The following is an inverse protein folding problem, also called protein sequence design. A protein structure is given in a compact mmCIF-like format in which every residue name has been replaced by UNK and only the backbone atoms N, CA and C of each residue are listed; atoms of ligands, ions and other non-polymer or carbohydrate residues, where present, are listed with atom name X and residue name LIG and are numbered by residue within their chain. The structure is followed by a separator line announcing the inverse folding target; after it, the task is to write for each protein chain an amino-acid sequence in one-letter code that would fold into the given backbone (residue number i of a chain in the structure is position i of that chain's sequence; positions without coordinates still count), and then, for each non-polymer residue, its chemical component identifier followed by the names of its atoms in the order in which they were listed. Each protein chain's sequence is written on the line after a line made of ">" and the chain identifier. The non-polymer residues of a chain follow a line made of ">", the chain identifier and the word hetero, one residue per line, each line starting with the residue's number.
data_IF_949058507030
#
_entry.id   IF_949058507030
#
_cell.length_a   1.000
_cell.length_b   1.000
_cell.length_c   1.000
_cell.angle_alpha   90.00
_cell.angle_beta   90.00
_cell.angle_gamma   90.00
#
_symmetry.space_group_name_H-M   'P 1'
#
loop_
_entity.id
_entity.type
_entity.pdbx_description
1 polymer ?
#
# COMPACT_ATOMS: atom_id res chain seq x y z
N UNK A 1 -16.36 -61.52 57.25
CA UNK A 1 -17.47 -61.27 55.74
C UNK A 1 -18.29 -59.93 55.84
N UNK A 2 -17.55 -59.05 54.71
CA UNK A 2 -18.45 -57.61 54.14
C UNK A 2 -17.53 -57.05 53.51
N UNK A 3 -17.63 -57.14 52.34
CA UNK A 3 -16.50 -56.41 51.04
C UNK A 3 -17.52 -55.23 50.97
N UNK A 4 -17.08 -54.12 51.10
CA UNK A 4 -17.87 -52.84 50.88
C UNK A 4 -17.03 -52.42 49.53
N UNK A 5 -18.21 -52.62 48.21
CA UNK A 5 -17.69 -52.12 47.22
C UNK A 5 -17.95 -51.01 46.69
N UNK A 6 -17.13 -49.65 47.16
CA UNK A 6 -17.23 -48.26 46.78
C UNK A 6 -16.76 -47.92 44.80
N UNK A 7 -18.51 -47.74 44.98
CA UNK A 7 -18.91 -46.95 43.33
C UNK A 7 -18.16 -45.45 42.96
N UNK A 8 -17.47 -45.63 41.67
CA UNK A 8 -16.57 -44.67 41.40
C UNK A 8 -17.69 -44.05 40.24
N UNK A 9 -18.14 -42.77 40.59
CA UNK A 9 -19.04 -41.88 39.74
C UNK A 9 -17.85 -41.41 38.74
N UNK A 10 -17.84 -41.86 37.59
CA UNK A 10 -17.38 -41.49 36.68
C UNK A 10 -18.73 -40.33 35.70
N UNK A 11 -17.65 -39.01 36.44
CA UNK A 11 -18.40 -37.98 35.21
C UNK A 11 -18.12 -37.68 34.21
N UNK A 12 -18.59 -38.52 33.41
CA UNK A 12 -18.33 -38.05 31.54
C UNK A 12 -19.06 -36.83 31.07
N UNK A 13 -18.22 -35.61 31.33
CA UNK A 13 -18.48 -34.55 30.61
C UNK A 13 -18.68 -34.09 29.27
N UNK A 14 -19.71 -35.18 28.56
CA UNK A 14 -19.42 -34.92 26.83
C UNK A 14 -19.54 -33.35 26.93
N UNK A 15 -18.88 -32.77 26.54
CA UNK A 15 -18.68 -31.73 26.01
C UNK A 15 -19.09 -31.88 24.40
N UNK A 16 -20.66 -31.81 24.04
CA UNK A 16 -21.06 -31.04 22.48
C UNK A 16 -20.70 -30.13 21.97
N UNK A 17 -19.23 -29.86 22.03
CA UNK A 17 -19.19 -28.80 20.88
C UNK A 17 -19.82 -28.53 19.71
N UNK A 18 -21.06 -27.58 19.44
CA UNK A 18 -21.42 -27.52 18.26
C UNK A 18 -20.52 -26.97 17.50
N UNK A 19 -19.94 -27.67 16.47
CA UNK A 19 -19.15 -27.58 15.04
C UNK A 19 -20.45 -26.26 14.73
N UNK A 20 -20.23 -25.40 14.85
CA UNK A 20 -21.20 -24.45 13.43
C UNK A 20 -20.49 -24.46 12.53
N UNK A 21 -20.65 -24.88 11.19
CA UNK A 21 -19.94 -24.51 10.26
C UNK A 21 -19.92 -22.89 9.79
N UNK A 22 -18.77 -22.52 10.09
CA UNK A 22 -18.47 -20.98 9.33
C UNK A 22 -18.55 -20.95 8.05
N UNK A 23 -19.46 -20.75 8.00
CA UNK A 23 -20.17 -20.07 6.82
C UNK A 23 -18.85 -18.62 5.88
N UNK A 24 -17.76 -19.33 5.25
CA UNK A 24 -16.76 -19.06 5.10
C UNK A 24 -17.07 -17.66 4.56
N UNK A 25 -16.50 -16.39 5.09
CA UNK A 25 -16.98 -15.06 4.53
C UNK A 25 -15.96 -15.22 3.29
N UNK A 26 -16.89 -14.75 2.20
CA UNK A 26 -16.15 -14.87 0.94
C UNK A 26 -15.36 -13.79 0.93
N UNK A 27 -13.69 -13.82 0.25
CA UNK A 27 -12.78 -12.87 0.44
C UNK A 27 -13.26 -11.49 -0.45
N UNK A 28 -12.49 -10.25 -0.10
CA UNK A 28 -13.09 -9.15 -0.46
C UNK A 28 -12.28 -9.23 -2.10
N UNK A 29 -11.69 -10.06 -2.38
CA UNK A 29 -10.91 -10.30 -3.53
C UNK A 29 -12.18 -11.11 -4.69
N UNK A 30 -12.90 -11.85 -4.25
CA UNK A 30 -14.18 -12.58 -4.56
C UNK A 30 -15.22 -12.18 -4.80
N UNK A 31 -15.28 -11.12 -3.91
CA UNK A 31 -16.57 -10.25 -3.78
C UNK A 31 -16.70 -9.30 -5.47
N UNK A 32 -15.31 -8.63 -5.55
CA UNK A 32 -14.87 -7.73 -6.54
C UNK A 32 -14.76 -8.54 -7.88
N UNK A 33 -14.32 -10.00 -7.35
CA UNK A 33 -14.32 -10.36 -9.00
C UNK A 33 -15.88 -11.45 -9.21
N UNK A 34 -16.63 -11.44 -8.37
CA UNK A 34 -17.95 -11.67 -8.58
C UNK A 34 -18.42 -10.46 -9.47
N UNK A 35 -18.42 -9.47 -8.79
CA UNK A 35 -19.26 -8.34 -9.06
C UNK A 35 -18.98 -7.98 -10.61
N UNK A 36 -17.46 -8.15 -11.01
CA UNK A 36 -17.05 -8.15 -12.29
C UNK A 36 -17.95 -8.80 -13.32
N UNK A 37 -17.85 -10.50 -12.53
CA UNK A 37 -18.49 -11.18 -13.45
C UNK A 37 -19.92 -11.03 -14.03
N UNK A 38 -20.77 -10.61 -13.32
CA UNK A 38 -22.15 -10.21 -13.35
C UNK A 38 -22.41 -9.30 -14.40
N UNK A 39 -21.03 -8.47 -14.92
CA UNK A 39 -21.20 -7.71 -15.93
C UNK A 39 -20.60 -8.29 -17.26
N UNK A 40 -20.35 -9.26 -17.45
CA UNK A 40 -19.53 -10.39 -18.52
C UNK A 40 -20.76 -9.82 -19.77
N UNK A 41 -19.44 -9.21 -21.10
CA UNK A 41 -20.40 -9.37 -22.08
C UNK A 41 -20.95 -7.60 -22.25
N UNK A 42 -21.02 -6.62 -21.20
CA UNK A 42 -21.40 -5.31 -20.97
C UNK A 42 -20.38 -4.77 -21.94
N UNK A 43 -20.93 -3.71 -22.98
CA UNK A 43 -20.51 -2.97 -23.91
C UNK A 43 -19.12 -1.72 -23.78
N UNK A 44 -17.94 -1.79 -24.57
CA UNK A 44 -17.01 -0.44 -24.24
C UNK A 44 -17.32 0.43 -24.06
N UNK A 45 -17.13 1.44 -23.26
CA UNK A 45 -17.98 2.70 -23.67
C UNK A 45 -16.40 3.69 -22.76
N UNK A 46 -16.16 4.48 -23.85
CA UNK A 46 -15.06 5.38 -23.18
C UNK A 46 -15.16 6.35 -22.34
N UNK A 47 -15.40 6.71 -21.50
CA UNK A 47 -15.92 7.67 -20.20
C UNK A 47 -17.19 6.69 -19.25
N UNK A 48 -17.21 5.04 -19.64
CA UNK A 48 -18.08 4.59 -18.92
C UNK A 48 -17.86 3.85 -17.50
N UNK A 49 -18.69 4.56 -16.68
CA UNK A 49 -18.53 3.87 -15.30
C UNK A 49 -20.00 2.68 -14.18
N UNK A 50 -20.47 2.80 -15.52
CA UNK A 50 -22.34 2.01 -15.39
C UNK A 50 -22.32 0.82 -16.12
N UNK A 51 -23.04 -0.25 -15.61
CA UNK A 51 -23.53 -1.51 -16.06
C UNK A 51 -23.93 -1.13 -17.68
N UNK A 52 -24.48 0.51 -18.21
CA UNK A 52 -24.87 0.60 -19.49
C UNK A 52 -23.96 0.59 -20.43
N UNK A 53 -22.66 0.20 -19.41
CA UNK A 53 -21.19 0.01 -20.50
C UNK A 53 -19.79 1.26 -19.66
N UNK A 54 -19.02 0.47 -20.06
CA UNK A 54 -17.58 0.74 -18.93
C UNK A 54 -16.70 0.85 -19.82
N UNK A 55 -15.59 1.66 -19.48
CA UNK A 55 -14.61 1.59 -19.89
C UNK A 55 -13.12 0.73 -19.20
N UNK A 56 -12.06 0.53 -19.22
CA UNK A 56 -11.47 -0.33 -18.73
C UNK A 56 -11.39 0.05 -17.12
N UNK A 57 -10.89 1.30 -16.94
CA UNK A 57 -10.37 2.08 -15.35
C UNK A 57 -11.90 1.91 -14.55
N UNK A 58 -13.19 2.30 -15.26
CA UNK A 58 -14.51 2.46 -14.69
C UNK A 58 -15.00 1.45 -14.33
N UNK A 59 -14.57 0.42 -15.58
CA UNK A 59 -15.04 -1.34 -14.88
C UNK A 59 -14.46 -1.62 -13.31
N UNK A 60 -13.08 -1.57 -13.78
CA UNK A 60 -12.09 -1.64 -12.06
C UNK A 60 -13.00 -1.17 -11.01
N UNK A 61 -13.38 0.22 -10.99
CA UNK A 61 -13.76 1.05 -9.67
C UNK A 61 -15.18 0.74 -9.61
N UNK A 62 -15.62 0.38 -11.09
CA UNK A 62 -17.06 -0.03 -10.34
C UNK A 62 -16.85 -1.55 -9.58
N UNK A 63 -16.11 -2.30 -10.34
CA UNK A 63 -16.36 -3.47 -8.89
C UNK A 63 -15.13 -3.39 -8.14
N UNK A 64 -14.47 -2.74 -7.81
CA UNK A 64 -13.82 -2.61 -6.65
C UNK A 64 -14.71 -1.77 -5.49
N UNK A 65 -15.55 -1.04 -6.25
CA UNK A 65 -16.95 0.21 -5.34
C UNK A 65 -17.45 -0.71 -4.66
N UNK A 66 -17.76 -2.32 -5.35
CA UNK A 66 -18.65 -2.95 -4.33
C UNK A 66 -18.32 -3.81 -3.36
N UNK A 67 -17.23 -3.40 -2.88
CA UNK A 67 -16.05 -4.22 -1.63
C UNK A 67 -15.84 -2.41 -0.96
N UNK A 68 -16.28 -1.77 -1.08
CA UNK A 68 -16.47 -0.57 -0.31
C UNK A 68 -15.14 0.44 -0.86
N UNK A 69 -14.24 -0.21 -1.94
CA UNK A 69 -13.07 0.84 -1.97
C UNK A 69 -13.42 1.85 -2.98
N UNK A 70 -12.97 3.00 -3.23
CA UNK A 70 -12.96 3.92 -4.25
C UNK A 70 -11.72 3.95 -4.56
N UNK A 71 -11.65 3.72 -6.40
CA UNK A 71 -10.61 4.08 -6.92
C UNK A 71 -10.36 5.08 -8.05
N UNK A 72 -9.81 5.18 -8.07
CA UNK A 72 -9.08 6.79 -8.83
C UNK A 72 -9.49 6.59 -10.66
N UNK A 73 -9.94 7.61 -11.06
CA UNK A 73 -11.14 7.30 -12.24
C UNK A 73 -10.27 6.85 -13.20
N UNK A 74 -8.64 7.05 -13.43
CA UNK A 74 -8.06 6.53 -14.43
C UNK A 74 -7.22 5.39 -14.37
N UNK A 75 -7.27 4.78 -15.53
CA UNK A 75 -5.87 3.52 -15.41
C UNK A 75 -4.31 4.06 -14.63
N UNK A 76 -4.38 5.16 -15.07
CA UNK A 76 -2.87 5.86 -15.14
C UNK A 76 -2.68 6.33 -13.29
N UNK A 77 -4.10 6.76 -13.21
CA UNK A 77 -3.79 7.00 -11.76
C UNK A 77 -4.31 5.49 -11.05
N UNK A 78 -5.10 5.29 -11.33
CA UNK A 78 -5.27 3.38 -10.47
C UNK A 78 -3.87 3.29 -10.30
N UNK A 79 -2.84 2.92 -11.74
CA UNK A 79 -1.55 2.70 -11.50
C UNK A 79 -0.48 3.40 -9.94
N UNK A 80 -0.92 4.31 -9.42
CA UNK A 80 -0.40 4.77 -9.12
C UNK A 80 -0.66 4.39 -7.23
N UNK A 81 -1.58 4.00 -6.95
CA UNK A 81 -2.42 3.66 -5.48
C UNK A 81 -1.83 2.47 -5.06
N UNK A 82 -1.94 1.85 -4.09
CA UNK A 82 -2.02 0.43 -3.56
C UNK A 82 -0.49 -0.08 -3.86
N UNK A 83 0.36 -0.63 -3.43
CA UNK A 83 1.58 -1.52 -3.33
C UNK A 83 1.64 -2.45 -4.80
N UNK A 84 2.81 -1.71 -5.36
CA UNK A 84 3.50 -2.74 -6.44
C UNK A 84 3.42 -4.40 -6.33
N UNK A 85 3.46 -5.09 -7.38
CA UNK A 85 3.10 -6.45 -7.08
C UNK A 85 4.36 -7.11 -8.17
N UNK A 86 5.12 -7.97 -8.09
CA UNK A 86 5.58 -8.46 -9.04
C UNK A 86 4.58 -9.76 -9.53
N UNK A 87 4.97 -9.93 -10.97
CA UNK A 87 4.14 -10.78 -11.69
C UNK A 87 4.03 -11.87 -11.20
N UNK A 88 5.35 -12.49 -10.68
CA UNK A 88 5.25 -14.08 -10.07
C UNK A 88 4.54 -14.03 -8.82
N UNK A 89 3.97 -12.82 -8.23
CA UNK A 89 3.10 -12.91 -6.65
C UNK A 89 1.83 -12.29 -6.93
N UNK A 90 1.44 -12.27 -7.92
CA UNK A 90 -0.18 -12.16 -8.29
C UNK A 90 -1.40 -12.69 -7.66
N UNK A 91 -1.88 -12.09 -7.01
CA UNK A 91 -3.13 -12.50 -6.49
C UNK A 91 -4.43 -11.82 -6.84
N UNK A 92 -5.35 -12.97 -6.57
CA UNK A 92 -6.88 -12.47 -6.87
C UNK A 92 -7.27 -10.88 -6.72
N UNK A 93 -7.92 -10.43 -7.37
CA UNK A 93 -8.18 -9.07 -6.59
C UNK A 93 -7.20 -8.13 -7.25
N UNK A 94 -6.03 -8.23 -7.69
CA UNK A 94 -4.84 -7.45 -8.23
C UNK A 94 -5.16 -6.91 -9.64
N UNK A 95 -4.77 -5.56 -9.24
CA UNK A 95 -5.19 -4.42 -10.91
C UNK A 95 -3.75 -4.61 -11.58
N UNK A 96 -4.20 -5.11 -12.90
CA UNK A 96 -2.64 -5.80 -13.87
C UNK A 96 -3.05 -4.16 -14.49
N UNK A 97 -1.80 -3.98 -15.32
CA UNK A 97 -1.60 -2.84 -16.11
C UNK A 97 -1.20 -3.07 -17.24
N UNK A 98 -1.59 -2.41 -18.61
CA UNK A 98 -0.47 -2.74 -19.82
C UNK A 98 -1.06 -1.24 -20.25
N UNK A 99 0.52 -1.20 -21.37
CA UNK A 99 0.66 -0.25 -22.30
C UNK A 99 0.28 -0.25 -23.65
N UNK A 100 -0.50 -0.08 -24.39
CA UNK A 100 -1.51 -0.07 -25.48
C UNK A 100 -1.35 1.18 -26.52
N UNK A 101 -0.52 2.43 -25.51
CA UNK A 101 -1.00 3.10 -26.27
C UNK A 101 0.14 4.67 -25.92
N UNK A 102 0.87 4.25 -24.92
CA UNK A 102 1.91 4.90 -24.54
C UNK A 102 1.28 5.22 -22.63
N UNK A 103 2.16 4.25 -21.73
CA UNK A 103 2.00 4.12 -20.62
C UNK A 103 1.37 3.07 -20.21
N UNK A 104 0.77 3.50 -18.84
CA UNK A 104 -0.73 2.68 -18.29
C UNK A 104 -2.09 3.30 -18.50
N UNK A 105 -2.42 2.73 -19.79
CA UNK A 105 -3.42 2.90 -20.65
C UNK A 105 -4.26 1.93 -20.99
N UNK A 106 -4.29 0.95 -19.66
CA UNK A 106 -5.73 -0.26 -20.01
C UNK A 106 -5.08 -1.11 -18.83
N UNK A 107 -6.30 -1.13 -18.20
CA UNK A 107 -5.78 -2.11 -16.52
C UNK A 107 -7.05 -2.86 -16.65
N UNK A 108 -7.24 -4.19 -15.68
CA UNK A 108 -7.83 -5.20 -15.69
C UNK A 108 -7.87 -5.76 -14.02
N UNK A 109 -8.65 -6.64 -14.10
CA UNK A 109 -8.60 -7.29 -12.24
C UNK A 109 -7.95 -8.63 -12.43
N UNK A 110 -6.86 -9.23 -11.89
CA UNK A 110 -6.39 -10.47 -11.95
C UNK A 110 -7.32 -11.55 -11.30
N UNK A 111 -7.74 -12.85 -11.43
CA UNK A 111 -8.10 -13.12 -11.47
C UNK A 111 -7.88 -14.92 -11.13
N UNK A 112 -6.77 -15.04 -10.78
CA UNK A 112 -5.86 -16.14 -11.07
C UNK A 112 -6.03 -16.92 -12.21
N UNK A 113 -4.86 -17.78 -12.03
CA UNK A 113 -4.47 -18.66 -13.44
C UNK A 113 -4.07 -17.70 -14.51
N UNK A 114 -3.38 -16.88 -14.46
CA UNK A 114 -2.72 -16.29 -15.32
C UNK A 114 -3.89 -15.63 -15.89
N UNK A 115 -5.08 -14.68 -15.56
CA UNK A 115 -6.07 -14.42 -16.77
C UNK A 115 -6.41 -12.85 -15.79
N UNK A 116 -7.28 -11.92 -16.33
CA UNK A 116 -7.98 -10.71 -15.72
C UNK A 116 -9.09 -10.90 -16.54
N UNK A 117 -9.92 -10.11 -15.49
CA UNK A 117 -11.30 -9.57 -16.08
C UNK A 117 -11.10 -8.39 -16.56
N UNK A 118 -11.83 -7.63 -17.63
CA UNK A 118 -11.45 -6.28 -17.85
C UNK A 118 -12.61 -5.72 -19.06
N UNK A 119 -12.63 -4.35 -19.23
CA UNK A 119 -13.67 -4.21 -20.05
C UNK A 119 -12.64 -3.60 -21.52
N UNK A 120 -12.72 -4.75 -22.37
CA UNK A 120 -11.90 -4.13 -23.84
C UNK A 120 -13.20 -3.66 -24.84
N UNK A 121 -12.00 -2.82 -25.57
CA UNK A 121 -13.18 -1.96 -26.97
C UNK A 121 -13.65 -3.02 -27.33
N UNK A 122 -12.66 -3.91 -27.61
CA UNK A 122 -13.42 -5.41 -29.21
C UNK A 122 -14.48 -6.00 -28.72
N UNK A 123 -14.59 -6.09 -26.81
CA UNK A 123 -15.45 -7.23 -26.46
C UNK A 123 -16.51 -6.88 -25.47
N UNK A 124 -16.46 -5.70 -24.93
CA UNK A 124 -16.40 -5.65 -23.77
C UNK A 124 -15.68 -6.16 -22.22
N UNK A 125 -16.77 -6.19 -21.73
CA UNK A 125 -16.23 -7.16 -19.91
C UNK A 125 -16.47 -8.76 -20.27
N UNK A 126 -14.67 -9.01 -20.66
CA UNK A 126 -14.52 -10.33 -20.97
C UNK A 126 -13.53 -10.58 -19.82
N UNK A 127 -12.84 -12.19 -20.35
CA UNK A 127 -12.02 -12.89 -19.39
C UNK A 127 -10.50 -12.51 -20.43
N UNK A 128 -9.30 -12.18 -20.08
CA UNK A 128 -8.12 -12.56 -21.09
C UNK A 128 -6.78 -12.84 -20.40
N UNK A 129 -6.04 -13.97 -21.24
CA UNK A 129 -5.34 -14.31 -20.51
C UNK A 129 -3.79 -13.56 -20.73
N UNK A 130 -3.06 -13.04 -19.89
CA UNK A 130 -2.21 -12.01 -19.53
C UNK A 130 -0.73 -12.42 -20.65
N UNK A 131 -0.96 -14.08 -21.01
CA UNK A 131 0.13 -14.52 -21.47
C UNK A 131 -0.14 -14.53 -23.08
N UNK A 132 -1.16 -14.19 -23.58
CA UNK A 132 -1.65 -14.11 -25.06
C UNK A 132 -0.94 -12.95 -25.93
N UNK A 133 -0.99 -13.31 -26.74
CA UNK A 133 0.13 -12.50 -28.16
C UNK A 133 -0.03 -10.81 -27.59
N UNK A 134 -1.49 -10.39 -27.01
CA UNK A 134 -1.61 -9.21 -27.42
C UNK A 134 -0.77 -8.63 -25.99
N UNK A 135 -1.72 -8.85 -24.96
CA UNK A 135 -1.27 -8.82 -23.61
C UNK A 135 0.23 -8.70 -22.97
N UNK A 136 0.16 -10.15 -23.27
CA UNK A 136 1.99 -10.87 -22.71
C UNK A 136 2.71 -9.29 -23.03
N UNK A 137 2.88 -8.73 -24.19
CA UNK A 137 4.25 -7.70 -24.39
C UNK A 137 4.14 -5.96 -24.20
N UNK A 138 2.46 -6.04 -23.31
CA UNK A 138 2.08 -4.93 -23.13
C UNK A 138 1.97 -4.93 -21.76
N UNK A 139 2.01 -6.10 -20.95
CA UNK A 139 1.90 -5.95 -19.23
C UNK A 139 3.73 -4.92 -18.82
N UNK A 140 2.48 -3.84 -18.15
CA UNK A 140 3.83 -3.08 -17.28
C UNK A 140 4.01 -3.04 -16.08
N UNK A 141 3.16 -3.83 -15.10
CA UNK A 141 3.04 -3.80 -13.58
C UNK A 141 1.87 -4.27 -13.01
N UNK A 142 1.90 -4.63 -11.94
CA UNK A 142 0.15 -4.66 -11.01
C UNK A 142 0.71 -3.47 -9.49
N UNK A 143 -1.10 -3.51 -9.36
CA UNK A 143 -1.16 -2.52 -7.71
C UNK A 143 -1.62 -3.93 -7.26
N UNK A 144 -1.52 -3.96 -6.06
CA UNK A 144 -2.63 -4.69 -4.81
C UNK A 144 -3.18 -3.35 -3.71
N UNK A 145 -4.44 -4.08 -4.01
CA UNK A 145 -5.61 -2.29 -2.99
C UNK A 145 -6.25 -2.77 -1.81
N UNK A 146 -5.58 -4.16 -2.00
CA UNK A 146 -6.80 -5.37 -0.60
C UNK A 146 -5.57 -5.79 0.09
N UNK A 147 -5.49 -5.18 1.27
CA UNK A 147 -4.63 -5.61 2.41
C UNK A 147 -5.23 -6.71 3.23
N UNK A 148 -5.20 -7.93 2.54
CA UNK A 148 -6.15 -9.20 3.09
C UNK A 148 -4.96 -8.97 4.55
N UNK A 149 -6.35 -9.07 5.77
CA UNK A 149 -6.15 -9.38 6.81
C UNK A 149 -6.22 -10.98 7.14
N UNK A 150 -4.34 -11.22 7.08
CA UNK A 150 -4.33 -12.86 7.12
C UNK A 150 -4.68 -13.19 8.65
N UNK A 151 -5.82 -14.20 8.15
CA UNK A 151 -6.21 -14.79 9.67
C UNK A 151 -5.84 -15.31 10.73
N UNK A 152 -4.62 -15.33 11.20
CA UNK A 152 -4.04 -15.77 11.77
C UNK A 152 -4.62 -16.81 12.77
N UNK A 153 -4.80 -18.02 12.41
CA UNK A 153 -5.69 -19.11 13.00
C UNK A 153 -5.04 -20.72 11.79
N UNK A 154 -3.58 -20.37 11.75
CA UNK A 154 -3.39 -21.92 11.42
C UNK A 154 -1.70 -22.41 11.50
N UNK A 155 -0.91 -21.36 12.56
CA UNK A 155 0.63 -21.74 12.29
C UNK A 155 1.18 -21.31 13.93
N UNK A 156 0.14 -21.87 14.89
CA UNK A 156 0.80 -22.69 16.23
C UNK A 156 0.93 -24.42 16.02
N UNK A 157 2.23 -24.87 15.51
CA UNK A 157 2.64 -26.01 15.86
C UNK A 157 4.00 -25.72 14.85
N UNK A 158 4.76 -26.10 15.60
CA UNK A 158 6.72 -27.03 15.73
C UNK A 158 7.26 -25.49 14.71
N UNK A 159 7.99 -24.88 16.14
CA UNK A 159 9.53 -24.38 15.36
C UNK A 159 10.74 -25.97 15.77
N UNK A 160 11.27 -26.04 14.58
CA UNK A 160 12.70 -26.62 15.29
C UNK A 160 13.63 -26.76 13.56
N UNK A 161 14.86 -25.50 13.90
CA UNK A 161 15.88 -25.87 13.26
C UNK A 161 16.35 -25.27 11.79
N UNK A 162 17.16 -23.97 11.54
CA UNK A 162 17.89 -23.51 10.77
C UNK A 162 19.29 -24.40 10.39
N UNK A 163 19.88 -23.77 9.01
CA UNK A 163 20.26 -22.41 8.24
C UNK A 163 19.62 -22.50 6.87
N UNK A 164 19.70 -21.12 6.99
CA UNK A 164 20.12 -20.57 5.56
C UNK A 164 19.55 -20.42 4.34
N UNK A 165 19.09 -19.11 3.56
CA UNK A 165 19.67 -18.62 2.88
C UNK A 165 19.12 -17.46 2.11
N UNK A 166 19.31 -16.25 2.01
CA UNK A 166 19.34 -14.90 1.81
C UNK A 166 17.90 -14.79 0.84
N UNK A 167 17.33 -13.74 1.28
CA UNK A 167 15.89 -12.93 0.45
C UNK A 167 16.43 -11.40 0.51
N UNK A 168 17.01 -11.10 -0.09
CA UNK A 168 16.99 -9.17 -0.39
C UNK A 168 15.57 -8.21 -0.45
N UNK A 169 14.71 -8.87 0.35
CA UNK A 169 13.30 -7.78 0.58
C UNK A 169 13.73 -6.91 1.18
N UNK A 170 13.77 -5.50 1.26
CA UNK A 170 14.03 -4.44 1.80
C UNK A 170 12.30 -3.97 2.58
N UNK A 171 13.10 -4.59 4.29
CA UNK A 171 11.43 -4.33 5.25
C UNK A 171 11.49 -3.40 5.45
N UNK A 172 9.89 -2.37 5.30
CA UNK A 172 9.36 -1.17 5.21
C UNK A 172 9.88 -0.30 6.81
N UNK A 173 10.64 0.94 6.63
CA UNK A 173 10.89 1.43 7.19
C UNK A 173 10.10 2.40 8.24
N UNK A 174 9.76 1.80 9.71
CA UNK A 174 9.17 2.48 10.98
C UNK A 174 9.81 3.83 10.84
N UNK A 175 8.97 5.01 11.36
CA UNK A 175 9.45 6.28 11.67
C UNK A 175 9.08 6.65 13.10
N UNK A 176 9.60 7.25 14.02
CA UNK A 176 9.17 7.19 15.92
C UNK A 176 9.67 8.48 15.97
N UNK A 177 9.08 9.73 16.41
CA UNK A 177 9.04 10.92 17.07
C UNK A 177 8.85 10.77 18.12
N UNK A 178 9.92 11.16 18.95
CA UNK A 178 9.64 10.66 20.39
C UNK A 178 8.78 10.05 21.28
N UNK A 179 9.28 8.24 20.93
CA UNK A 179 8.65 7.21 21.08
C UNK A 179 7.42 7.30 20.84
N UNK A 180 7.02 8.37 19.95
CA UNK A 180 5.31 7.86 19.01
C UNK A 180 5.97 7.18 17.87
N UNK A 181 5.15 6.72 17.29
CA UNK A 181 5.02 5.85 15.88
C UNK A 181 4.36 6.58 15.28
N UNK A 182 5.06 7.23 13.93
CA UNK A 182 4.65 8.45 12.94
C UNK A 182 3.28 7.26 12.35
N UNK A 183 2.06 7.61 12.37
CA UNK A 183 0.62 6.58 12.13
C UNK A 183 1.93 6.65 10.07
N UNK A 184 1.30 5.45 9.74
CA UNK A 184 1.79 4.92 8.87
C UNK A 184 1.20 5.37 7.19
N UNK A 185 0.41 6.24 7.49
CA UNK A 185 -0.30 7.01 6.34
C UNK A 185 0.59 7.95 5.48
N UNK A 186 1.78 8.19 5.47
CA UNK A 186 2.58 8.91 4.19
C UNK A 186 4.09 8.07 4.43
N UNK A 187 4.06 7.06 4.04
CA UNK A 187 5.01 6.07 3.50
C UNK A 187 6.52 6.91 3.20
N UNK A 188 7.79 6.47 4.24
CA UNK A 188 8.64 7.31 3.99
C UNK A 188 9.35 5.99 2.81
N UNK A 189 9.67 6.77 1.46
CA UNK A 189 10.00 6.01 0.92
C UNK A 189 11.79 5.64 0.40
N UNK A 190 12.12 5.26 0.76
CA UNK A 190 13.56 4.37 0.11
C UNK A 190 13.91 5.13 -1.03
N UNK A 191 14.14 6.24 -1.67
CA UNK A 191 14.83 6.24 -2.83
C UNK A 191 15.96 5.40 -3.50
N UNK A 192 16.08 5.49 -4.63
CA UNK A 192 17.22 3.96 -5.06
C UNK A 192 18.44 4.16 -5.06
N UNK A 193 18.73 6.29 -4.35
CA UNK A 193 20.39 5.98 -3.34
C UNK A 193 20.58 5.50 -1.86
N UNK A 194 19.07 5.08 -1.31
CA UNK A 194 19.43 4.61 0.20
C UNK A 194 18.57 5.38 1.16
N UNK A 195 17.99 6.61 0.59
CA UNK A 195 17.37 7.83 1.61
C UNK A 195 16.46 7.76 1.63
N UNK A 196 15.59 8.27 2.91
CA UNK A 196 14.36 8.16 3.28
C UNK A 196 13.86 9.30 3.14
N UNK A 197 12.91 9.73 2.29
CA UNK A 197 12.11 10.50 2.33
C UNK A 197 10.88 10.81 3.05
N UNK A 198 10.54 11.77 3.28
CA UNK A 198 9.00 11.98 4.21
C UNK A 198 8.20 13.21 4.11
N UNK A 199 7.35 13.35 4.27
CA UNK A 199 6.32 14.42 4.15
C UNK A 199 6.48 15.35 4.98
N UNK A 200 6.40 16.46 4.29
CA UNK A 200 7.25 17.62 4.96
C UNK A 200 6.38 18.31 6.67
N UNK A 201 4.87 18.05 6.36
CA UNK A 201 4.34 18.15 6.81
C UNK A 201 3.55 17.39 8.19
N UNK A 202 4.01 15.98 8.22
CA UNK A 202 4.12 15.33 9.26
C UNK A 202 4.31 15.37 10.64
N UNK A 203 6.03 15.65 10.46
CA UNK A 203 7.30 15.76 11.26
C UNK A 203 7.59 16.86 11.42
N UNK A 204 6.95 17.97 11.22
CA UNK A 204 6.84 19.50 11.25
C UNK A 204 5.86 19.64 12.54
N UNK A 205 4.82 19.07 12.31
CA UNK A 205 3.57 19.43 13.42
C UNK A 205 3.50 18.19 14.17
N UNK A 206 4.05 17.54 14.17
CA UNK A 206 4.66 16.31 15.24
C UNK A 206 5.33 17.60 16.20
N UNK A 207 6.85 17.41 15.54
CA UNK A 207 7.43 18.65 16.12
C UNK A 207 7.46 19.61 17.16
N UNK A 208 6.15 19.97 16.42
CA UNK A 208 5.46 21.02 17.39
C UNK A 208 5.49 22.54 16.12
N UNK A 209 5.99 22.44 15.47
CA UNK A 209 6.44 23.10 14.10
C UNK A 209 5.57 23.75 13.22
N UNK A 210 5.61 24.76 13.04
CA UNK A 210 4.03 25.70 11.96
C UNK A 210 4.93 24.91 10.61
N UNK A 211 4.06 25.18 9.82
CA UNK A 211 4.53 24.83 8.02
C UNK A 211 3.64 25.94 7.84
N UNK A 212 4.06 26.43 6.67
CA UNK A 212 3.87 27.78 5.53
C UNK A 212 4.37 27.16 3.96
N UNK A 213 3.54 27.18 3.29
CA UNK A 213 3.46 26.63 1.34
C UNK A 213 3.20 28.25 0.56
N UNK A 214 4.08 28.92 0.34
CA UNK A 214 4.16 29.69 -0.86
C UNK A 214 3.92 29.13 -2.24
N UNK A 215 2.80 28.67 -3.10
CA UNK A 215 2.48 28.69 -3.93
C UNK A 215 3.29 29.61 -5.11
N UNK A 216 3.79 30.46 -4.56
CA UNK A 216 4.29 31.66 -6.00
C UNK A 216 5.56 31.27 -6.38
N UNK A 217 6.20 31.51 -4.98
CA UNK A 217 7.89 30.78 -4.84
C UNK A 217 8.45 29.11 -5.00
N UNK A 218 7.13 28.67 -5.02
CA UNK A 218 7.26 26.91 -4.17
C UNK A 218 8.05 27.08 -3.45
N UNK A 219 8.02 27.81 -2.28
CA UNK A 219 8.53 27.54 -1.11
C UNK A 219 7.91 27.08 0.18
N UNK A 220 8.71 26.28 0.59
CA UNK A 220 8.23 25.63 1.89
C UNK A 220 8.92 26.19 3.22
N UNK A 221 8.09 26.72 4.20
CA UNK A 221 8.56 27.05 5.46
C UNK A 221 8.42 26.48 6.90
N UNK A 222 9.34 26.10 7.66
CA UNK A 222 8.96 25.41 8.74
C UNK A 222 9.68 26.30 9.87
N UNK A 223 8.66 26.62 11.51
CA UNK A 223 9.19 27.47 12.66
C UNK A 223 9.08 26.69 13.22
N UNK A 224 9.44 26.15 14.38
CA UNK A 224 9.64 25.82 15.55
C UNK A 224 10.60 26.82 16.62
N UNK A 225 9.84 27.47 17.44
CA UNK A 225 10.67 28.67 18.24
C UNK A 225 10.88 29.20 17.48
N UNK A 226 12.58 29.70 17.80
CA UNK A 226 13.42 30.73 16.80
C UNK A 226 14.18 29.98 15.21
N UNK A 227 13.82 28.92 15.59
CA UNK A 227 14.10 28.17 14.27
C UNK A 227 13.22 27.93 12.99
N UNK A 228 13.78 28.28 12.12
CA UNK A 228 13.55 28.59 10.53
C UNK A 228 14.03 27.75 9.74
N UNK A 229 13.06 26.85 8.91
CA UNK A 229 13.73 25.82 7.90
C UNK A 229 12.84 26.39 6.21
N UNK A 230 13.61 27.05 5.48
CA UNK A 230 13.40 27.58 4.05
C UNK A 230 13.97 26.71 3.15
N UNK A 231 12.71 25.78 2.57
CA UNK A 231 13.17 24.85 1.37
C UNK A 231 12.45 25.31 0.08
N UNK A 232 12.82 25.50 -1.02
CA UNK A 232 12.97 25.44 -2.35
C UNK A 232 12.51 24.37 -3.19
N UNK A 233 11.02 23.85 -3.57
CA UNK A 233 10.72 22.47 -4.33
C UNK A 233 11.67 22.65 -5.85
N UNK A 234 12.35 21.14 -5.99
CA UNK A 234 12.77 21.31 -7.13
C UNK A 234 14.36 21.86 -7.55
N UNK A 235 14.76 22.72 -5.81
CA UNK A 235 16.12 23.11 -5.64
C UNK A 235 16.83 22.31 -4.62
N UNK A 236 18.11 21.79 -4.70
CA UNK A 236 19.00 21.70 -3.52
C UNK A 236 19.42 22.55 -2.49
N UNK A 237 18.91 24.29 -2.59
CA UNK A 237 19.37 25.15 -1.97
C UNK A 237 18.00 25.38 -0.89
N UNK A 238 18.54 25.25 0.38
CA UNK A 238 18.14 25.49 1.61
C UNK A 238 18.49 26.62 2.37
N UNK A 239 17.22 27.06 3.39
CA UNK A 239 18.26 28.07 4.52
C UNK A 239 17.65 27.33 5.80
N UNK A 240 18.61 27.30 7.12
CA UNK A 240 18.38 27.01 7.97
C UNK A 240 18.69 27.87 9.09
N UNK A 241 17.62 28.61 9.39
CA UNK A 241 17.38 30.04 10.51
C UNK A 241 18.65 31.04 9.87
N UNK A 242 17.80 31.71 8.88
CA UNK A 242 18.42 32.52 8.05
C UNK A 242 19.95 31.71 6.80
N UNK A 243 20.56 31.20 7.46
CA UNK A 243 22.23 30.19 6.56
C UNK A 243 21.83 29.44 5.95
N UNK A 244 21.93 29.59 4.62
CA UNK A 244 21.91 29.12 3.14
C UNK A 244 22.82 27.61 3.61
N UNK A 245 22.18 26.30 3.31
CA UNK A 245 22.17 25.57 3.63
C UNK A 245 22.40 24.39 1.97
N UNK A 246 23.24 23.73 1.60
CA UNK A 246 22.89 22.74 0.59
C UNK A 246 22.23 21.54 0.91
N UNK A 247 21.00 20.65 0.17
CA UNK A 247 20.46 19.36 0.68
C UNK A 247 21.77 18.58 -0.39
N UNK A 248 21.52 17.42 0.26
CA UNK A 248 22.54 16.13 -0.44
C UNK A 248 21.18 15.54 -1.24
N UNK A 249 20.02 16.04 -1.60
CA UNK A 249 18.99 15.68 -2.45
C UNK A 249 17.89 17.03 -2.53
N UNK A 250 17.74 17.24 -3.24
CA UNK A 250 16.70 18.31 -3.95
C UNK A 250 15.55 17.92 -3.10
N UNK A 251 14.45 18.38 -2.90
CA UNK A 251 13.52 18.64 -2.09
C UNK A 251 12.10 18.65 -3.63
N UNK A 252 11.24 17.75 -3.14
CA UNK A 252 11.07 17.24 -4.21
C UNK A 252 9.11 16.96 -4.17
N UNK A 253 8.12 17.89 -4.83
CA UNK A 253 6.84 17.50 -4.91
C UNK A 253 6.38 16.37 -5.05
N UNK A 254 5.37 15.29 -4.37
CA UNK A 254 4.97 13.75 -4.96
C UNK A 254 3.02 14.11 -4.58
N UNK A 255 2.53 13.84 -5.46
CA UNK A 255 0.95 13.83 -5.44
C UNK A 255 0.87 15.01 -4.29
N UNK A 256 1.64 15.91 -4.58
CA UNK A 256 1.19 17.98 -3.52
C UNK A 256 1.44 18.01 -2.24
N UNK A 257 2.33 16.72 -1.96
CA UNK A 257 3.18 16.93 -0.97
C UNK A 257 4.33 17.07 -0.98
N UNK A 258 5.23 18.08 -0.30
CA UNK A 258 6.84 18.47 -0.76
C UNK A 258 7.53 17.29 0.06
N UNK A 259 7.76 16.35 -0.32
CA UNK A 259 8.98 14.93 -0.05
C UNK A 259 10.47 15.99 0.47
N UNK A 260 10.55 15.38 1.69
CA UNK A 260 12.19 16.32 1.98
C UNK A 260 13.10 15.03 2.75
N UNK A 261 14.40 15.46 2.27
CA UNK A 261 15.42 14.99 3.24
C UNK A 261 15.34 14.36 4.67
N UNK A 262 14.96 13.40 5.32
CA UNK A 262 14.34 13.33 7.19
C UNK A 262 15.58 13.80 7.66
N UNK A 263 16.78 13.76 7.57
CA UNK A 263 17.46 14.03 8.36
C UNK A 263 18.28 15.25 8.65
N UNK A 264 18.30 16.08 7.05
CA UNK A 264 18.65 17.27 7.11
C UNK A 264 17.62 18.18 7.74
N UNK A 265 16.05 17.73 8.12
CA UNK A 265 15.19 19.04 8.49
C UNK A 265 15.33 18.32 9.96
N UNK A 266 15.08 17.40 10.29
CA UNK A 266 15.20 17.04 11.96
C UNK A 266 16.23 17.46 12.59
N UNK A 267 17.62 17.48 12.11
CA UNK A 267 19.04 17.87 12.37
C UNK A 267 19.10 19.98 12.40
N UNK A 268 18.28 19.85 11.53
CA UNK A 268 18.26 21.78 11.44
C UNK A 268 16.95 22.23 12.27
N UNK A 269 16.20 21.87 12.69
CA UNK A 269 15.05 21.72 13.80
C UNK A 269 15.99 21.63 15.27
N UNK A 270 17.16 20.96 15.53
CA UNK A 270 17.54 20.61 16.59
C UNK A 270 16.87 19.40 17.37
N UNK A 271 16.54 18.28 16.07
CA UNK A 271 16.29 16.94 16.96
C UNK A 271 17.52 15.70 16.44
N UNK A 272 17.93 15.14 17.06
CA UNK A 272 18.61 14.07 16.91
C UNK A 272 17.93 12.97 16.33
N UNK A 273 18.44 12.13 15.09
CA UNK A 273 18.44 11.02 14.07
C UNK A 273 19.04 9.63 14.10
N UNK A 274 18.22 8.24 15.07
CA UNK A 274 19.34 7.56 14.88
C UNK A 274 18.47 6.55 14.11
N UNK A 275 19.31 5.48 13.77
CA UNK A 275 18.84 4.48 12.89
C UNK A 275 18.69 3.39 13.52
N UNK A 276 17.53 2.58 14.11
CA UNK A 276 17.57 1.22 14.65
C UNK A 276 17.74 0.13 13.52
N UNK A 277 18.91 -0.27 13.33
CA UNK A 277 18.86 -1.13 12.51
C UNK A 277 18.23 -2.80 12.69
N UNK A 278 17.95 -2.83 13.91
CA UNK A 278 17.55 -4.20 14.71
C UNK A 278 15.66 -4.13 14.08
N UNK A 279 15.40 -2.89 14.45
CA UNK A 279 13.73 -2.85 14.06
C UNK A 279 13.85 -2.49 13.10
N UNK A 280 14.63 -1.90 11.23
CA UNK A 280 14.59 -1.17 10.93
C UNK A 280 13.65 0.14 11.15
N UNK A 281 13.99 0.69 11.90
CA UNK A 281 13.47 1.97 12.52
C UNK A 281 13.93 3.71 12.10
N UNK A 282 13.45 4.46 11.93
CA UNK A 282 14.12 5.75 12.14
C UNK A 282 13.67 6.49 13.15
N UNK A 283 14.95 6.66 14.37
CA UNK A 283 14.67 7.03 15.40
C UNK A 283 14.74 8.37 15.56
N UNK A 284 14.02 9.49 15.75
CA UNK A 284 13.90 10.92 16.27
C UNK A 284 13.42 10.78 17.84
N UNK A 285 14.64 11.72 18.25
CA UNK A 285 15.07 12.53 19.53
C UNK A 285 14.61 13.93 19.73
N UNK A 286 14.37 14.71 20.71
CA UNK A 286 15.03 15.86 20.92
C UNK A 286 15.40 16.13 23.18
#
# INVERSE_FOLDING_TARGET
>A
MKRSIGILLIVVMTFLGAFAPSAGASSTADEIIAAGERHMGTPYRWGGTTPAGFDCSGFTGYAYKQAGIDLPRSAAQQYQVGTPVAKSDLRRGDLVFFDTRGGPTHNGIYIGNNKMIHSSSSKGVSIASLDNVYWKPRYIGARRIIEEQRSEVASVASESKAPQAASSGLKPIDVSINGAALQSSQTSLKTPAGRTLVPMRSIFEQLGATVTWDGATKQVTGVLGDQTVELMIGSADAKASGKPVRLDQAAELINGNTMVPLRFVSESLGAKVDWDSVNNEVVITR
#
